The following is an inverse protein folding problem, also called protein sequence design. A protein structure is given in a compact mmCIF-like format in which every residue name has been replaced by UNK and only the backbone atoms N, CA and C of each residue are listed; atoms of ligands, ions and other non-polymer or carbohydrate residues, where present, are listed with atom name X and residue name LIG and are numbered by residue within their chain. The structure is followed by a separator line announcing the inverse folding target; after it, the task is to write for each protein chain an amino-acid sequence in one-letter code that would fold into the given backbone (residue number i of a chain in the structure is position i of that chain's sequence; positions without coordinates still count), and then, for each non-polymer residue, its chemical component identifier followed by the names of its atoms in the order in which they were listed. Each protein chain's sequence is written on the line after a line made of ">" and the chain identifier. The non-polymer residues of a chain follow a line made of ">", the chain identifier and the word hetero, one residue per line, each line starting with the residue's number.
data_IF_984903424708
#
_entry.id   IF_984903424708
#
_cell.length_a   1.000
_cell.length_b   1.000
_cell.length_c   1.000
_cell.angle_alpha   90.00
_cell.angle_beta   90.00
_cell.angle_gamma   90.00
#
_symmetry.space_group_name_H-M   'P 1'
#
loop_
_entity.id
_entity.type
_entity.pdbx_description
1 polymer ?
#
# COMPACT_ATOMS: atom_id res chain seq x y z
N UNK A 1 -21.15 1.60 -8.52
CA UNK A 1 -19.61 1.13 -9.77
C UNK A 1 -18.93 -0.12 -8.77
N UNK A 2 -18.44 -0.14 -7.26
CA UNK A 2 -17.64 -0.77 -6.61
C UNK A 2 -18.48 -1.92 -6.43
N UNK A 3 -19.46 -2.27 -6.41
CA UNK A 3 -20.35 -3.38 -6.05
C UNK A 3 -20.25 -4.32 -6.91
N UNK A 4 -20.43 -4.01 -8.37
CA UNK A 4 -20.60 -4.95 -9.64
C UNK A 4 -18.82 -5.44 -9.57
N UNK A 5 -17.80 -4.85 -9.32
CA UNK A 5 -16.70 -5.03 -9.57
C UNK A 5 -16.11 -5.79 -8.37
N UNK A 6 -16.59 -5.98 -6.91
CA UNK A 6 -15.97 -6.59 -6.20
C UNK A 6 -16.80 -8.43 -6.59
N UNK A 7 -18.03 -8.17 -6.61
CA UNK A 7 -18.52 -9.34 -7.14
C UNK A 7 -18.25 -10.09 -8.71
N UNK A 8 -17.46 -9.32 -9.04
CA UNK A 8 -16.49 -9.84 -10.37
C UNK A 8 -15.34 -10.89 -9.77
N UNK A 9 -14.58 -10.51 -8.23
CA UNK A 9 -13.05 -11.00 -8.11
C UNK A 9 -13.56 -12.90 -7.85
N UNK A 10 -12.41 -13.36 -8.27
CA UNK A 10 -12.56 -14.74 -8.36
C UNK A 10 -12.27 -15.16 -6.48
N UNK A 11 -12.56 -16.09 -6.63
CA UNK A 11 -12.04 -16.71 -5.05
C UNK A 11 -10.52 -17.37 -5.25
N UNK A 12 -10.37 -17.71 -6.51
CA UNK A 12 -9.07 -17.59 -6.60
C UNK A 12 -8.15 -16.49 -6.34
N UNK A 13 -8.31 -15.44 -7.09
CA UNK A 13 -7.84 -13.75 -7.16
C UNK A 13 -7.46 -13.75 -5.63
N UNK A 14 -9.17 -13.70 -4.47
CA UNK A 14 -8.45 -13.40 -3.44
C UNK A 14 -7.13 -14.19 -2.51
N UNK A 15 -7.40 -15.88 -2.89
CA UNK A 15 -6.31 -16.95 -2.44
C UNK A 15 -5.33 -16.54 -2.52
N UNK A 16 -4.75 -15.89 -3.97
CA UNK A 16 -3.74 -15.78 -4.82
C UNK A 16 -3.05 -14.60 -4.07
N UNK A 17 -3.87 -13.07 -3.74
CA UNK A 17 -3.60 -11.83 -3.03
C UNK A 17 -2.97 -12.24 -1.34
N UNK A 18 -3.99 -13.33 -0.72
CA UNK A 18 -3.23 -13.52 0.34
C UNK A 18 -2.20 -14.66 0.42
N UNK A 19 -2.00 -15.70 -0.31
CA UNK A 19 -0.48 -15.82 -0.47
C UNK A 19 0.52 -14.57 -1.02
N UNK A 20 0.34 -14.22 -1.99
CA UNK A 20 1.44 -12.77 -2.34
C UNK A 20 1.99 -12.24 -1.05
N UNK A 21 0.59 -11.84 -0.14
CA UNK A 21 1.32 -11.43 1.01
C UNK A 21 1.66 -12.17 2.62
N UNK A 22 2.24 -13.41 1.99
CA UNK A 22 2.98 -14.30 2.83
C UNK A 22 1.99 -15.42 3.73
N UNK A 23 0.46 -15.41 3.27
CA UNK A 23 -0.22 -16.21 4.38
C UNK A 23 -0.41 -17.65 3.60
N UNK A 24 -0.04 -18.58 4.29
CA UNK A 24 -0.24 -19.76 3.92
C UNK A 24 -1.16 -20.40 4.09
N UNK A 25 -2.08 -20.62 3.24
CA UNK A 25 -3.55 -21.19 3.99
C UNK A 25 -2.87 -22.77 3.82
N UNK A 26 -2.69 -23.93 4.66
CA UNK A 26 -3.04 -24.32 4.50
C UNK A 26 -4.04 -25.09 4.24
N UNK A 27 -4.16 -26.29 3.26
CA UNK A 27 -5.39 -27.09 2.72
C UNK A 27 -6.10 -28.09 3.81
N UNK A 28 -6.45 -27.25 4.81
CA UNK A 28 -7.12 -28.13 5.88
C UNK A 28 -9.49 -27.79 4.59
N UNK A 29 -10.07 -28.61 4.59
CA UNK A 29 -10.96 -28.56 4.07
C UNK A 29 -11.62 -27.56 4.88
N UNK A 30 -11.84 -26.33 4.77
CA UNK A 30 -12.66 -25.27 5.41
C UNK A 30 -13.98 -25.83 5.29
N UNK A 31 -14.51 -26.69 6.29
CA UNK A 31 -16.04 -27.02 6.39
C UNK A 31 -16.82 -25.39 6.08
N UNK A 32 -17.48 -25.43 5.33
CA UNK A 32 -18.96 -24.98 5.20
C UNK A 32 -19.53 -24.86 6.35
N UNK A 33 -19.13 -24.67 7.56
CA UNK A 33 -19.93 -23.47 8.92
C UNK A 33 -20.32 -22.99 8.29
N UNK A 34 -21.18 -22.22 8.34
CA UNK A 34 -21.92 -20.70 8.39
C UNK A 34 -21.04 -20.55 9.52
N UNK A 35 -20.18 -19.53 9.07
CA UNK A 35 -19.59 -18.36 10.05
C UNK A 35 -20.67 -17.72 10.84
N UNK A 36 -21.75 -18.47 11.86
CA UNK A 36 -22.18 -17.61 12.09
C UNK A 36 -21.66 -16.50 12.90
N UNK A 37 -21.68 -15.23 12.16
CA UNK A 37 -21.35 -13.79 12.61
C UNK A 37 -22.10 -13.81 14.05
N UNK A 38 -21.37 -14.06 14.98
CA UNK A 38 -21.60 -13.96 16.21
C UNK A 38 -21.88 -12.22 16.94
N UNK A 39 -23.01 -11.58 16.06
CA UNK A 39 -23.27 -10.52 16.33
C UNK A 39 -23.26 -10.12 18.00
N UNK A 40 -23.57 -11.32 18.61
CA UNK A 40 -23.43 -10.95 20.49
C UNK A 40 -22.06 -11.17 21.00
N UNK A 41 -21.00 -10.72 19.89
CA UNK A 41 -19.90 -9.48 20.56
C UNK A 41 -20.88 -8.57 20.96
N UNK A 42 -21.73 -8.03 21.64
CA UNK A 42 -21.33 -7.39 22.30
C UNK A 42 -20.67 -7.16 22.91
N UNK A 43 -19.64 -6.87 22.58
CA UNK A 43 -18.52 -5.71 23.63
C UNK A 43 -18.78 -5.04 24.65
N UNK A 44 -18.26 -6.18 25.88
CA UNK A 44 -18.87 -5.38 26.90
C UNK A 44 -18.38 -4.44 27.81
N UNK A 45 -18.60 -3.26 26.93
CA UNK A 45 -17.71 -2.07 27.03
C UNK A 45 -17.65 -1.99 28.84
N UNK A 46 -18.39 -2.92 29.90
CA UNK A 46 -18.46 -2.72 30.96
C UNK A 46 -16.98 -3.53 31.31
N UNK A 47 -16.42 -4.18 30.39
CA UNK A 47 -15.15 -5.21 31.06
C UNK A 47 -13.95 -3.92 30.78
N UNK A 48 -13.93 -3.05 30.35
CA UNK A 48 -13.25 -1.71 29.60
C UNK A 48 -13.08 -1.08 30.93
N UNK A 49 -13.85 -1.07 32.10
CA UNK A 49 -13.73 -0.18 32.94
C UNK A 49 -12.70 -0.58 34.55
N UNK A 50 -12.29 -2.29 33.70
CA UNK A 50 -11.22 -2.45 35.05
C UNK A 50 -9.96 -2.21 34.73
N UNK A 51 -9.49 -2.10 32.85
CA UNK A 51 -8.42 -2.16 32.37
C UNK A 51 -7.47 -1.35 33.45
N UNK A 52 -6.42 -1.80 33.70
CA UNK A 52 -5.30 -0.60 34.81
C UNK A 52 -4.85 -0.10 33.74
N UNK A 53 -4.65 -0.16 32.13
CA UNK A 53 -4.08 0.66 31.08
C UNK A 53 -4.32 2.18 31.07
N UNK A 54 -3.78 2.99 31.69
CA UNK A 54 -3.79 4.42 31.45
C UNK A 54 -4.06 4.96 29.65
N UNK A 55 -4.46 5.95 29.57
CA UNK A 55 -3.98 6.55 28.43
C UNK A 55 -2.93 6.76 28.06
N UNK A 56 -1.63 7.22 28.58
CA UNK A 56 -0.66 7.21 28.24
C UNK A 56 0.33 6.08 27.94
N UNK A 57 -0.81 4.95 28.09
CA UNK A 57 0.23 3.71 27.57
C UNK A 57 -0.05 3.02 25.94
N UNK A 58 -1.53 4.02 25.19
CA UNK A 58 -1.91 4.17 23.98
C UNK A 58 -0.81 5.02 23.30
N UNK A 59 -0.62 5.72 24.05
CA UNK A 59 0.35 7.15 23.76
C UNK A 59 1.79 6.79 23.31
N UNK A 60 2.14 5.81 24.07
CA UNK A 60 3.67 5.26 23.67
C UNK A 60 3.69 4.19 23.48
N UNK A 61 2.86 3.39 22.86
CA UNK A 61 2.78 2.14 22.60
C UNK A 61 3.62 1.33 21.46
N UNK A 62 4.17 2.38 20.77
CA UNK A 62 5.19 2.17 19.72
C UNK A 62 6.26 3.02 20.40
N UNK A 63 6.64 3.45 21.24
CA UNK A 63 7.63 3.43 21.75
C UNK A 63 8.56 2.43 21.79
N UNK A 64 9.62 3.07 21.12
CA UNK A 64 10.97 1.64 20.87
C UNK A 64 10.64 0.56 20.53
N UNK A 65 9.55 0.52 19.70
CA UNK A 65 9.04 -0.33 18.49
C UNK A 65 10.48 0.02 17.34
N UNK A 66 11.08 -1.28 16.85
CA UNK A 66 12.07 -0.95 15.72
C UNK A 66 11.00 -0.34 14.51
N UNK A 67 11.17 0.56 13.70
CA UNK A 67 10.99 1.38 12.79
C UNK A 67 11.85 1.62 11.82
N UNK A 68 11.61 1.49 10.52
CA UNK A 68 12.80 1.88 9.32
C UNK A 68 13.09 2.87 9.92
N UNK A 69 14.84 2.79 9.54
CA UNK A 69 15.78 4.16 10.23
C UNK A 69 15.37 4.99 9.17
N UNK A 70 15.22 6.58 9.74
CA UNK A 70 15.17 7.90 8.90
C UNK A 70 15.82 7.65 7.58
N UNK A 71 15.87 7.58 6.52
CA UNK A 71 17.09 7.79 5.69
C UNK A 71 17.62 8.93 5.47
N UNK A 72 19.11 9.34 5.33
CA UNK A 72 19.74 10.18 4.91
C UNK A 72 19.39 11.17 3.92
N UNK A 73 19.36 12.23 3.35
CA UNK A 73 19.58 12.75 1.94
C UNK A 73 20.51 12.23 1.49
N UNK A 74 21.40 11.71 1.53
CA UNK A 74 22.69 10.97 0.45
C UNK A 74 22.14 9.47 0.26
N UNK A 75 21.18 8.79 1.53
CA UNK A 75 21.48 7.94 1.50
C UNK A 75 19.71 7.66 0.13
N UNK A 76 18.72 9.09 0.13
CA UNK A 76 17.52 9.20 -0.52
C UNK A 76 18.33 8.92 -2.08
N UNK A 77 19.27 9.90 -1.90
CA UNK A 77 20.03 10.47 -3.66
C UNK A 77 20.42 8.86 -4.31
N UNK A 78 21.32 8.48 -3.38
CA UNK A 78 21.72 7.00 -4.15
C UNK A 78 20.73 5.85 -4.48
N UNK A 79 19.57 5.85 -3.75
CA UNK A 79 18.58 4.92 -4.08
C UNK A 79 17.86 5.47 -5.83
N UNK A 80 17.44 6.62 -5.43
CA UNK A 80 17.07 7.51 -6.72
C UNK A 80 18.03 7.53 -7.89
N UNK A 81 19.60 7.07 -7.78
CA UNK A 81 20.51 7.17 -8.89
C UNK A 81 20.56 5.72 -9.01
N UNK A 82 20.11 5.00 -8.04
CA UNK A 82 20.44 3.25 -8.05
C UNK A 82 19.47 2.80 -9.46
N UNK A 83 17.80 3.62 -9.09
CA UNK A 83 16.72 3.31 -9.81
C UNK A 83 17.22 3.91 -11.02
N UNK A 84 17.77 4.85 -11.46
CA UNK A 84 18.07 5.13 -12.77
C UNK A 84 18.96 4.50 -13.36
N UNK A 85 20.26 3.98 -12.91
CA UNK A 85 21.34 2.99 -13.67
C UNK A 85 21.05 1.92 -13.42
N UNK A 86 19.44 1.25 -12.69
CA UNK A 86 19.20 -0.50 -12.67
C UNK A 86 18.31 -0.12 -13.99
N UNK A 87 18.21 0.62 -15.23
CA UNK A 87 17.36 -0.66 -16.27
C UNK A 87 17.40 -2.59 -16.35
N UNK A 88 17.19 -2.60 -14.97
CA UNK A 88 17.04 -4.36 -15.24
C UNK A 88 15.88 -4.15 -13.95
N UNK A 89 14.64 -4.05 -14.79
CA UNK A 89 13.03 -4.35 -14.31
C UNK A 89 13.37 -5.66 -13.68
N UNK A 90 13.51 -6.46 -12.40
CA UNK A 90 13.13 -7.54 -12.22
C UNK A 90 11.53 -8.04 -12.89
N UNK A 91 11.55 -8.36 -13.79
CA UNK A 91 10.45 -9.21 -14.61
C UNK A 91 9.36 -9.76 -13.82
N UNK A 92 9.62 -9.79 -12.05
CA UNK A 92 8.85 -10.21 -11.37
C UNK A 92 8.34 -9.20 -9.98
N UNK A 93 8.48 -8.33 -10.59
CA UNK A 93 7.72 -6.64 -9.68
C UNK A 93 6.70 -6.12 -10.57
N UNK A 94 6.06 -6.59 -11.03
CA UNK A 94 4.96 -5.93 -11.65
C UNK A 94 4.00 -5.18 -10.58
N UNK A 95 5.11 -3.55 -10.67
CA UNK A 95 4.65 -1.89 -10.54
C UNK A 95 3.45 -2.16 -11.35
N UNK A 96 1.82 -2.29 -11.22
CA UNK A 96 0.83 -1.87 -11.81
C UNK A 96 0.66 -0.50 -11.42
N UNK A 97 1.59 0.02 -12.33
CA UNK A 97 1.50 1.67 -12.38
C UNK A 97 0.82 1.64 -13.45
N UNK A 98 -0.71 2.06 -13.23
CA UNK A 98 -0.98 2.27 -14.40
C UNK A 98 -0.06 3.76 -15.55
N UNK A 99 -0.08 3.34 -16.95
CA UNK A 99 0.47 3.89 -17.39
C UNK A 99 -0.57 5.27 -17.89
N UNK A 100 -1.20 5.59 -16.93
CA UNK A 100 -2.02 6.43 -17.08
C UNK A 100 -1.46 7.48 -15.97
N UNK A 101 -0.53 7.19 -14.98
CA UNK A 101 -0.08 8.04 -14.03
C UNK A 101 1.23 8.19 -14.57
N UNK A 102 1.75 7.79 -15.49
CA UNK A 102 2.92 9.23 -15.97
C UNK A 102 2.21 10.39 -16.51
N UNK A 103 2.48 11.21 -15.22
CA UNK A 103 2.98 12.93 -16.44
C UNK A 103 3.55 12.61 -17.95
N UNK A 104 3.19 13.34 -18.87
CA UNK A 104 4.33 13.14 -20.03
C UNK A 104 5.15 13.75 -19.88
N UNK A 105 6.74 13.09 -19.42
CA UNK A 105 7.71 13.75 -19.54
C UNK A 105 8.26 14.77 -20.34
N UNK A 106 8.06 16.04 -19.98
CA UNK A 106 8.64 16.98 -20.99
C UNK A 106 9.79 17.38 -20.82
N UNK A 107 10.55 17.16 -21.82
CA UNK A 107 12.22 17.60 -21.73
C UNK A 107 12.22 19.36 -21.63
N UNK A 108 13.43 18.79 -21.03
CA UNK A 108 13.57 20.57 -20.81
C UNK A 108 14.19 21.40 -22.22
N UNK A 109 14.16 20.66 -22.98
CA UNK A 109 13.84 21.08 -24.34
C UNK A 109 12.63 21.96 -25.18
N UNK A 110 11.42 21.23 -24.71
CA UNK A 110 10.05 20.89 -25.07
C UNK A 110 9.42 22.06 -24.29
N UNK A 111 10.22 22.30 -22.79
CA UNK A 111 9.20 23.02 -21.94
C UNK A 111 10.12 24.64 -22.40
N UNK A 112 11.10 24.75 -23.07
CA UNK A 112 11.63 26.42 -23.41
C UNK A 112 11.23 26.69 -24.67
N UNK A 113 10.86 25.31 -25.34
CA UNK A 113 9.81 25.79 -26.89
C UNK A 113 8.31 26.19 -26.27
N UNK A 114 7.85 25.64 -25.65
CA UNK A 114 6.67 26.21 -25.15
C UNK A 114 6.90 27.32 -24.71
N UNK A 115 7.41 28.14 -23.55
CA UNK A 115 7.54 29.17 -23.23
C UNK A 115 8.05 30.56 -24.58
N UNK A 116 8.85 30.10 -25.42
CA UNK A 116 9.11 30.69 -26.35
C UNK A 116 7.39 31.41 -27.21
N UNK A 117 6.98 29.95 -27.38
CA UNK A 117 5.95 30.41 -28.12
C UNK A 117 5.27 31.44 -27.09
N UNK A 118 4.70 31.41 -25.81
CA UNK A 118 3.95 32.00 -24.91
C UNK A 118 4.28 33.59 -25.04
N UNK A 119 5.66 33.73 -25.53
CA UNK A 119 6.62 35.14 -24.99
C UNK A 119 5.75 35.71 -26.91
N UNK A 120 5.45 35.02 -27.99
CA UNK A 120 5.22 35.53 -29.30
C UNK A 120 3.57 36.25 -28.76
N UNK A 121 3.20 35.87 -27.93
CA UNK A 121 1.10 36.28 -28.07
C UNK A 121 1.36 38.03 -26.88
N UNK A 122 2.89 37.98 -26.19
CA UNK A 122 3.21 39.02 -25.53
C UNK A 122 3.86 40.42 -26.06
#
# INVERSE_FOLDING_TARGET
>A
MTDKAWRSVSVTTISNCFKSCGFLMSQEEVSEEPLELDMSLEADWNKLKNTEVQFEDYVTCDEGLATTGTLTDAEIIDIVNQDINEDNIDENDVDHTDPADFEPYISNKEARAAINTLRSFI
#
